data_IF_120528401864
#
_entry.id   IF_120528401864
#
_cell.length_a   1.000
_cell.length_b   1.000
_cell.length_c   1.000
_cell.angle_alpha   90.00
_cell.angle_beta   90.00
_cell.angle_gamma   90.00
#
_symmetry.space_group_name_H-M   'P 1'
#
loop_
_entity.id
_entity.type
_entity.pdbx_description
1 polymer ?
#
# COMPACT_ATOMS: atom_id res chain seq x y z
N UNK A 1 0.69 -11.95 -1.10
CA UNK A 1 -0.01 -11.20 -0.06
C UNK A 1 0.98 -9.76 0.33
N UNK A 2 0.54 -8.78 -0.08
CA UNK A 2 1.03 -7.57 0.49
C UNK A 2 0.61 -6.74 1.69
N UNK A 3 1.24 -6.57 2.53
CA UNK A 3 1.02 -5.66 3.84
C UNK A 3 1.16 -3.99 3.88
N UNK A 4 0.35 -2.96 3.84
CA UNK A 4 0.43 -1.21 3.62
C UNK A 4 0.42 -1.29 4.78
N UNK A 5 1.18 0.14 5.75
CA UNK A 5 0.74 0.64 7.07
C UNK A 5 1.08 2.26 6.54
N UNK A 6 -0.28 2.97 6.96
CA UNK A 6 -0.28 4.22 6.29
C UNK A 6 -0.55 4.94 7.76
N UNK A 7 -0.70 6.49 7.59
CA UNK A 7 -1.23 7.07 8.51
C UNK A 7 -2.82 7.69 7.53
N UNK A 8 -3.89 6.92 8.69
CA UNK A 8 -5.03 7.17 7.81
C UNK A 8 -5.83 8.41 8.87
N UNK A 9 -7.08 8.62 8.48
CA UNK A 9 -7.40 10.15 9.27
C UNK A 9 -7.49 9.92 10.79
N UNK A 10 -7.94 8.76 11.44
CA UNK A 10 -8.09 8.40 12.47
C UNK A 10 -6.78 8.06 13.71
N UNK A 11 -5.86 7.95 12.93
CA UNK A 11 -4.69 6.78 12.98
C UNK A 11 -3.95 6.33 12.49
N UNK A 12 -3.22 5.40 12.36
CA UNK A 12 -2.51 4.12 11.59
C UNK A 12 -3.15 3.28 11.38
N UNK A 13 -3.58 2.93 9.77
CA UNK A 13 -3.90 2.16 9.63
C UNK A 13 -2.76 1.15 8.83
N UNK A 14 -3.31 -0.80 8.87
CA UNK A 14 -2.52 -1.66 8.07
C UNK A 14 -3.33 -2.26 7.70
N UNK A 15 -3.01 -2.61 6.34
CA UNK A 15 -4.18 -3.45 5.01
C UNK A 15 -3.34 -4.40 4.43
N UNK A 16 -3.94 -5.52 4.26
CA UNK A 16 -3.21 -6.84 4.17
C UNK A 16 -4.11 -6.76 2.59
N UNK A 17 -3.48 -7.31 1.34
CA UNK A 17 -3.85 -6.88 0.10
C UNK A 17 -3.50 -8.24 -0.63
N UNK A 18 -3.58 -8.49 -1.53
CA UNK A 18 -3.16 -9.07 -2.50
C UNK A 18 -1.99 -8.37 -3.35
N UNK A 19 -0.74 -8.81 -3.99
CA UNK A 19 0.15 -8.25 -4.58
C UNK A 19 0.08 -7.50 -5.90
N UNK A 20 -1.23 -8.16 -6.51
CA UNK A 20 -1.53 -7.43 -7.45
C UNK A 20 -2.61 -6.22 -7.31
N UNK A 21 -2.78 -6.46 -5.51
CA UNK A 21 -3.70 -5.44 -6.04
C UNK A 21 -3.43 -3.95 -5.41
N UNK A 22 -2.02 -3.60 -4.99
CA UNK A 22 -1.07 -2.81 -4.17
C UNK A 22 -0.51 -2.69 -5.13
N UNK A 23 -0.30 -1.41 -6.00
CA UNK A 23 0.17 -0.23 -7.10
C UNK A 23 1.20 0.74 -6.63
N UNK A 24 2.13 0.64 -6.54
CA UNK A 24 2.67 2.11 -6.61
C UNK A 24 2.77 3.12 -8.07
N UNK A 25 2.38 4.51 -7.68
CA UNK A 25 1.91 5.27 -8.89
C UNK A 25 2.45 6.07 -8.77
N UNK A 26 3.05 6.79 -9.98
CA UNK A 26 4.20 8.05 -9.54
C UNK A 26 4.38 8.34 -8.10
N UNK A 27 3.65 9.25 -7.17
CA UNK A 27 3.93 9.20 -6.05
C UNK A 27 3.30 8.76 -4.72
N UNK A 28 2.40 8.51 -5.07
CA UNK A 28 1.22 7.42 -4.38
C UNK A 28 1.13 6.22 -4.71
N UNK A 29 0.60 5.06 -3.56
CA UNK A 29 0.05 3.54 -3.46
C UNK A 29 -1.69 3.10 -3.64
N UNK A 30 -1.63 2.80 -4.62
CA UNK A 30 -2.81 2.58 -5.00
C UNK A 30 -3.36 1.13 -4.49
N UNK A 31 -4.29 0.96 -3.60
CA UNK A 31 -4.84 -0.16 -3.05
C UNK A 31 -6.30 -0.54 -3.63
N UNK A 32 -6.34 -1.57 -4.53
CA UNK A 32 -7.56 -1.93 -4.77
C UNK A 32 -8.23 -3.00 -4.27
N UNK A 33 -9.50 -3.02 -3.67
CA UNK A 33 -9.85 -3.48 -2.36
C UNK A 33 -11.12 -4.78 -3.12
N UNK A 34 -11.15 -4.21 -4.14
CA UNK A 34 -12.21 -5.18 -5.42
C UNK A 34 -13.92 -4.14 -5.24
N UNK A 35 -14.57 -4.76 -6.05
CA UNK A 35 -16.07 -3.80 -6.42
C UNK A 35 -15.72 -2.34 -6.92
N UNK A 36 -14.55 -2.06 -7.77
CA UNK A 36 -14.40 -0.59 -8.37
C UNK A 36 -13.56 0.03 -6.93
N UNK A 37 -13.78 -0.08 -5.73
CA UNK A 37 -12.98 0.81 -4.91
C UNK A 37 -11.09 0.57 -4.96
N UNK A 38 -11.34 1.98 -4.93
CA UNK A 38 -9.96 2.15 -4.74
C UNK A 38 -9.22 3.20 -3.63
N UNK A 39 -9.23 3.12 -3.12
CA UNK A 39 -8.01 3.85 -1.95
C UNK A 39 -6.57 4.29 -2.43
N UNK A 40 -6.17 5.82 -2.39
CA UNK A 40 -5.22 6.26 -2.98
C UNK A 40 -4.21 7.19 -1.53
N UNK A 41 -3.27 6.14 -1.38
CA UNK A 41 -2.06 6.93 -0.04
C UNK A 41 -1.26 7.52 -1.12
N UNK A 42 -0.97 8.62 -0.51
CA UNK A 42 0.36 9.35 -0.46
C UNK A 42 1.59 8.92 0.19
N UNK A 43 2.79 8.87 -0.85
CA UNK A 43 3.87 7.73 -0.21
C UNK A 43 3.88 8.68 1.21
N UNK A 44 4.01 10.21 1.56
CA UNK A 44 4.33 10.82 2.97
C UNK A 44 3.42 10.08 4.08
N UNK A 45 2.48 9.63 3.84
CA UNK A 45 1.65 9.44 4.51
C UNK A 45 2.11 7.69 4.96
N UNK A 46 2.89 6.65 4.29
CA UNK A 46 2.84 5.56 4.26
C UNK A 46 4.38 5.28 5.24
N UNK A 47 4.27 4.12 5.75
CA UNK A 47 5.65 3.90 6.88
C UNK A 47 6.19 2.95 7.01
N UNK A 48 5.02 2.14 6.22
CA UNK A 48 5.37 0.49 5.93
C UNK A 48 4.77 -0.34 4.69
N UNK A 49 5.72 -1.01 3.69
CA UNK A 49 5.32 -1.59 2.72
C UNK A 49 5.82 -2.81 2.61
N UNK A 50 5.24 -3.83 2.83
CA UNK A 50 5.88 -5.76 2.87
C UNK A 50 5.36 -6.03 1.35
N UNK A 51 5.69 -6.68 0.63
CA UNK A 51 5.21 -7.20 -0.57
C UNK A 51 5.88 -8.59 -0.34
N UNK A 52 5.17 -9.69 -0.74
CA UNK A 52 5.83 -11.48 -0.65
C UNK A 52 6.64 -11.48 -1.75
N UNK A 53 6.61 -10.26 -2.90
CA UNK A 53 7.30 -10.53 -4.63
C UNK A 53 8.49 -9.71 -4.15
N UNK A 54 9.71 -11.03 -4.09
CA UNK A 54 10.99 -10.77 -4.11
C UNK A 54 11.36 -9.96 -5.02
N UNK A 55 10.74 -8.65 -5.60
CA UNK A 55 11.24 -7.76 -6.98
C UNK A 55 11.50 -6.86 -6.18
N UNK A 56 10.32 -5.74 -4.91
CA UNK A 56 10.50 -5.19 -4.08
C UNK A 56 10.92 -4.97 -2.85
N UNK A 57 12.38 -5.25 -3.21
CA UNK A 57 13.51 -4.68 -2.09
C UNK A 57 13.33 -2.96 -2.36
N UNK A 58 12.38 -2.31 -1.70
CA UNK A 58 13.08 -0.79 -1.59
C UNK A 58 14.26 -0.90 -0.62
N UNK A 59 15.41 -0.68 -0.81
CA UNK A 59 16.68 -0.49 0.21
C UNK A 59 16.30 1.08 -0.02
N UNK A 60 16.44 1.16 1.63
CA UNK A 60 16.70 2.60 1.86
C UNK A 60 18.00 3.24 2.17
#
# INVERSE_FOLDING_TARGET
MATIVYQGVEGTVSEEVDDDQLNYREDHWQVHHGDDEYTYIPRERVHLVTMNDPHFITEQ
#
